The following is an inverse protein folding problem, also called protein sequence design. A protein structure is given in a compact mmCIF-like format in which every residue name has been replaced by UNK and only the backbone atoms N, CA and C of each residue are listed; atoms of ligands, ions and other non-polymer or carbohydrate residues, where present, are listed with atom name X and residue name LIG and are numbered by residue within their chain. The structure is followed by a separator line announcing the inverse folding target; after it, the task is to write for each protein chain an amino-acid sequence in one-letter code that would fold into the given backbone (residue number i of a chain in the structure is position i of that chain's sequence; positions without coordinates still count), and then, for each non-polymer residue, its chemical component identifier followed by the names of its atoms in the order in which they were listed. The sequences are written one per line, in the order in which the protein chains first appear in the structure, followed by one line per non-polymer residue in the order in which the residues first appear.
data_IF_192686184244
#
_entry.id   IF_192686184244
#
_cell.length_a   1.000
_cell.length_b   1.000
_cell.length_c   1.000
_cell.angle_alpha   90.00
_cell.angle_beta   90.00
_cell.angle_gamma   90.00
#
_symmetry.space_group_name_H-M   'P 1'
#
loop_
_entity.id
_entity.type
_entity.pdbx_description
1 polymer ?
#
# COMPACT_ATOMS: atom_id res chain seq x y z
N UNK A 1 -19.21 9.45 26.36
CA UNK A 1 -17.82 9.41 27.41
C UNK A 1 -17.51 8.03 27.64
N UNK A 2 -18.65 7.33 27.82
CA UNK A 2 -18.12 5.78 27.57
C UNK A 2 -17.50 4.97 26.22
N UNK A 3 -18.27 5.54 25.34
CA UNK A 3 -17.98 5.09 23.80
C UNK A 3 -16.13 5.51 23.63
N UNK A 4 -16.03 6.98 24.23
CA UNK A 4 -14.51 7.27 24.17
C UNK A 4 -13.57 7.08 25.00
N UNK A 5 -13.74 6.65 26.18
CA UNK A 5 -12.71 5.48 27.12
C UNK A 5 -12.99 4.39 26.32
N UNK A 6 -14.38 3.55 25.98
CA UNK A 6 -13.87 2.75 24.86
C UNK A 6 -12.55 2.51 23.87
N UNK A 7 -12.71 3.60 23.16
CA UNK A 7 -12.02 3.81 22.11
C UNK A 7 -10.93 4.23 22.64
N UNK A 8 -10.81 4.72 23.56
CA UNK A 8 -8.95 4.74 24.31
C UNK A 8 -8.79 4.26 24.62
N UNK A 9 -9.09 3.57 25.22
CA UNK A 9 -8.28 2.08 26.03
C UNK A 9 -7.86 0.93 25.43
N UNK A 10 -8.11 0.74 23.89
CA UNK A 10 -8.28 -0.13 23.39
C UNK A 10 -7.15 -0.02 21.86
N UNK A 11 -6.10 -0.77 21.75
CA UNK A 11 -4.97 -0.48 20.71
C UNK A 11 -6.05 -0.13 19.23
N UNK A 12 -7.19 -0.83 18.95
CA UNK A 12 -7.53 -0.90 17.72
C UNK A 12 -8.32 0.34 17.36
N UNK A 13 -9.04 1.05 18.69
CA UNK A 13 -9.62 2.19 18.98
C UNK A 13 -8.75 3.57 18.59
N UNK A 14 -7.25 3.61 19.28
CA UNK A 14 -6.69 4.40 19.28
C UNK A 14 -5.60 4.68 18.04
N UNK A 15 -5.83 3.65 17.53
CA UNK A 15 -5.65 3.48 15.48
C UNK A 15 -6.08 4.15 14.82
N UNK A 16 -7.45 3.67 15.44
CA UNK A 16 -8.69 4.46 14.06
C UNK A 16 -8.33 5.83 14.35
N UNK A 17 -8.47 6.23 15.57
CA UNK A 17 -8.57 7.67 16.03
C UNK A 17 -7.82 8.43 15.28
N UNK A 18 -6.37 8.24 15.68
CA UNK A 18 -5.20 8.51 14.87
C UNK A 18 -5.11 8.73 13.69
N UNK A 19 -5.45 7.80 12.81
CA UNK A 19 -5.81 7.52 11.58
C UNK A 19 -6.53 8.45 10.81
N UNK A 20 -7.78 8.47 11.38
CA UNK A 20 -8.90 9.22 10.97
C UNK A 20 -8.49 10.74 11.03
N UNK A 21 -8.16 10.71 12.56
CA UNK A 21 -7.49 12.47 12.61
C UNK A 21 -6.22 12.99 11.60
N UNK A 22 -5.30 11.99 11.77
CA UNK A 22 -4.62 12.66 10.49
C UNK A 22 -5.20 12.73 9.20
N UNK A 23 -5.95 12.04 8.78
CA UNK A 23 -6.87 11.98 7.22
C UNK A 23 -7.47 13.42 7.23
N UNK A 24 -8.35 13.74 8.28
CA UNK A 24 -9.21 14.42 8.31
C UNK A 24 -8.59 15.89 8.30
N UNK A 25 -7.24 16.15 9.15
CA UNK A 25 -6.73 17.13 9.44
C UNK A 25 -5.62 17.66 8.00
N UNK A 26 -5.20 16.08 7.42
CA UNK A 26 -4.55 16.41 5.95
C UNK A 26 -5.82 17.08 5.08
N UNK A 27 -6.71 16.29 4.73
CA UNK A 27 -8.16 16.63 4.22
C UNK A 27 -8.43 18.20 4.13
N UNK A 28 -8.29 19.21 5.34
CA UNK A 28 -8.66 20.32 5.62
C UNK A 28 -7.40 21.23 5.48
N UNK A 29 -6.16 20.68 5.55
CA UNK A 29 -5.16 21.64 4.73
C UNK A 29 -5.19 21.18 3.17
N UNK A 30 -5.06 20.15 2.92
CA UNK A 30 -5.26 20.06 1.31
C UNK A 30 -6.43 21.06 0.59
N UNK A 31 -7.65 20.89 1.28
CA UNK A 31 -8.64 21.46 0.71
C UNK A 31 -8.75 23.13 1.02
N UNK A 32 -8.08 23.84 1.87
CA UNK A 32 -7.91 25.45 1.85
C UNK A 32 -6.87 25.51 0.79
N UNK A 33 -5.69 24.42 0.44
CA UNK A 33 -5.06 24.68 -0.33
C UNK A 33 -5.00 24.11 -1.90
N UNK A 34 -6.18 23.53 -1.97
CA UNK A 34 -6.35 22.95 -2.91
C UNK A 34 -5.35 22.03 -3.90
N UNK A 35 -4.51 21.28 -3.13
CA UNK A 35 -3.22 20.65 -2.76
C UNK A 35 -3.59 19.12 -2.70
N UNK A 36 -2.93 18.31 -3.18
CA UNK A 36 -3.33 16.80 -3.20
C UNK A 36 -1.70 16.32 -3.39
N UNK A 37 -0.45 17.16 -3.74
CA UNK A 37 0.43 16.90 -3.73
C UNK A 37 1.50 16.34 -2.06
N UNK A 38 0.74 16.12 -0.86
CA UNK A 38 0.88 15.17 0.11
C UNK A 38 0.33 13.99 0.07
N UNK A 39 -0.85 13.88 -0.55
CA UNK A 39 -2.05 12.83 -0.11
C UNK A 39 -1.05 11.45 0.14
N UNK A 40 -0.20 11.08 -1.08
CA UNK A 40 0.46 9.52 -0.75
C UNK A 40 1.60 9.77 0.47
N UNK A 41 1.99 10.87 1.13
CA UNK A 41 3.29 11.16 1.32
C UNK A 41 2.16 10.80 2.94
N UNK A 42 1.09 11.17 3.13
CA UNK A 42 0.16 11.32 4.60
C UNK A 42 -0.45 10.02 4.73
N UNK A 43 -0.78 9.42 3.56
CA UNK A 43 -1.17 7.99 3.76
C UNK A 43 0.36 6.84 4.05
N UNK A 44 1.00 7.07 3.65
CA UNK A 44 2.58 6.56 3.82
C UNK A 44 2.94 6.57 5.41
N UNK A 45 3.12 7.88 5.43
CA UNK A 45 3.42 8.50 7.08
C UNK A 45 2.69 7.84 8.15
N UNK A 46 1.04 8.23 7.73
CA UNK A 46 0.10 7.20 8.82
C UNK A 46 0.17 6.12 8.95
N UNK A 47 0.83 5.04 8.01
CA UNK A 47 1.52 3.41 8.18
C UNK A 47 2.45 3.58 8.99
N UNK A 48 3.37 4.10 8.76
CA UNK A 48 4.79 4.59 9.73
C UNK A 48 4.58 4.38 11.10
N UNK A 49 4.02 5.90 11.29
CA UNK A 49 3.60 6.12 12.84
C UNK A 49 2.61 5.20 13.24
N UNK A 50 1.33 4.64 12.94
CA UNK A 50 0.73 3.72 13.47
C UNK A 50 1.48 2.24 13.43
N UNK A 51 2.30 1.88 12.66
CA UNK A 51 3.33 0.59 13.25
C UNK A 51 3.97 0.67 13.96
N UNK A 52 4.83 1.64 14.14
CA UNK A 52 5.75 2.19 15.16
C UNK A 52 4.58 2.12 16.62
N UNK A 53 3.53 3.29 16.91
CA UNK A 53 2.95 3.50 18.10
C UNK A 53 2.10 2.07 18.51
N UNK A 54 1.70 1.35 17.39
CA UNK A 54 1.39 0.20 18.19
C UNK A 54 2.04 -0.88 18.59
N UNK A 55 3.43 -0.89 18.40
CA UNK A 55 4.41 -1.40 18.64
C UNK A 55 4.52 -0.97 20.11
N UNK A 56 4.35 0.11 20.31
CA UNK A 56 4.93 0.74 21.85
C UNK A 56 3.98 0.69 22.57
N UNK A 57 2.43 1.12 22.47
CA UNK A 57 1.42 0.36 23.19
C UNK A 57 1.23 -0.75 23.38
N UNK A 58 1.82 -1.64 22.53
CA UNK A 58 1.37 -3.24 23.20
C UNK A 58 2.80 -3.34 23.98
N UNK A 59 3.95 -3.27 24.42
CA UNK A 59 4.78 -2.57 25.05
C UNK A 59 5.69 -4.06 25.57
N UNK A 60 5.54 -5.05 24.64
CA UNK A 60 6.04 -6.83 25.03
C UNK A 60 7.47 -6.59 23.70
N UNK A 61 8.08 -5.85 22.84
CA UNK A 61 8.62 -6.03 21.55
C UNK A 61 9.15 -7.16 21.62
N UNK A 62 8.36 -8.06 21.47
CA UNK A 62 8.82 -9.39 20.68
C UNK A 62 9.56 -9.38 19.68
N UNK A 63 10.22 -10.31 19.30
CA UNK A 63 11.27 -10.26 17.64
C UNK A 63 10.14 -10.29 16.64
N UNK A 64 9.25 -11.44 16.61
CA UNK A 64 8.33 -11.26 15.63
C UNK A 64 7.36 -9.69 15.35
N UNK A 65 7.08 -9.05 16.59
CA UNK A 65 6.68 -7.84 16.34
C UNK A 65 7.39 -6.84 15.71
N UNK A 66 8.54 -6.62 15.96
CA UNK A 66 9.62 -5.63 15.97
C UNK A 66 9.90 -6.21 14.13
N UNK A 67 10.46 -6.89 13.98
CA UNK A 67 10.40 -7.38 12.43
C UNK A 67 9.36 -7.20 12.01
N UNK A 68 7.89 -7.48 12.03
CA UNK A 68 6.95 -7.24 11.20
C UNK A 68 6.34 -5.36 11.44
N UNK A 69 6.85 -4.76 12.48
CA UNK A 69 6.74 -3.10 12.62
C UNK A 69 7.87 -2.82 11.21
N UNK A 70 9.29 -2.93 11.76
CA UNK A 70 10.26 -2.27 10.77
C UNK A 70 9.51 -2.55 9.36
N UNK A 71 9.34 -4.41 8.74
CA UNK A 71 8.99 -4.39 7.40
C UNK A 71 8.06 -3.20 7.03
N UNK A 72 7.04 -3.13 7.98
CA UNK A 72 5.86 -2.18 7.65
C UNK A 72 6.39 -0.51 7.30
N UNK A 73 7.35 -0.38 8.12
CA UNK A 73 7.87 0.75 8.06
C UNK A 73 8.97 1.46 6.92
N UNK A 74 9.14 0.21 6.86
CA UNK A 74 10.68 0.30 5.47
C UNK A 74 10.01 0.29 4.61
N UNK A 75 9.16 -0.22 4.00
CA UNK A 75 8.16 -0.44 2.59
C UNK A 75 7.27 0.89 3.23
N UNK A 76 6.82 1.52 4.42
CA UNK A 76 5.92 3.11 3.74
C UNK A 76 7.00 4.20 3.94
N UNK A 77 7.95 4.07 4.39
CA UNK A 77 9.14 5.31 4.16
C UNK A 77 9.40 5.07 2.62
N UNK A 78 9.68 3.71 2.28
CA UNK A 78 10.13 3.73 0.64
C UNK A 78 8.91 4.22 -0.80
N UNK A 79 7.79 3.83 0.11
CA UNK A 79 6.43 4.31 -0.87
C UNK A 79 6.46 5.73 -0.76
N UNK A 80 6.47 6.23 0.42
CA UNK A 80 5.81 7.62 0.86
C UNK A 80 6.87 8.33 -0.25
N UNK A 81 8.64 8.59 -0.09
CA UNK A 81 9.22 9.12 -0.59
C UNK A 81 9.15 8.66 -2.20
N UNK A 82 9.02 7.69 -2.61
CA UNK A 82 8.76 7.42 -3.77
C UNK A 82 7.54 8.27 -4.59
N UNK A 83 6.55 7.96 -3.99
CA UNK A 83 5.38 8.74 -4.42
C UNK A 83 5.22 10.39 -4.38
N UNK A 84 5.85 10.32 -3.31
CA UNK A 84 6.39 12.16 -2.75
C UNK A 84 6.87 12.85 -4.11
N UNK A 85 8.19 12.34 -4.16
CA UNK A 85 8.89 12.50 -5.37
C UNK A 85 8.56 12.37 -6.48
N UNK A 86 7.48 11.53 -7.11
CA UNK A 86 7.38 11.41 -7.92
C UNK A 86 6.02 12.84 -8.70
N UNK A 87 5.37 12.83 -7.45
CA UNK A 87 4.13 13.89 -7.81
C UNK A 87 4.61 14.91 -7.64
N UNK A 88 5.79 16.02 -7.09
CA UNK A 88 7.06 16.67 -7.36
C UNK A 88 7.03 16.74 -8.56
N UNK A 89 7.79 15.94 -9.18
CA UNK A 89 8.26 15.67 -10.78
C UNK A 89 7.34 16.57 -11.49
N UNK A 90 6.05 15.61 -11.03
CA UNK A 90 5.26 15.42 -12.71
C UNK A 90 4.41 17.12 -12.30
N UNK A 91 4.23 17.73 -11.06
CA UNK A 91 3.62 18.71 -10.41
C UNK A 91 2.24 18.92 -9.91
N UNK A 92 1.70 17.49 -10.53
CA UNK A 92 0.60 17.34 -10.03
C UNK A 92 0.17 16.07 -10.13
N UNK A 93 -1.35 15.25 -9.27
CA UNK A 93 -1.45 14.00 -9.58
C UNK A 93 -2.90 13.82 -10.42
N UNK A 94 -3.15 13.28 -11.52
CA UNK A 94 -4.26 13.68 -12.42
C UNK A 94 -5.12 12.94 -11.79
N UNK A 95 -5.20 12.35 -10.86
CA UNK A 95 -6.42 10.87 -10.12
C UNK A 95 -7.19 12.61 -9.17
N UNK A 96 -7.04 13.30 -8.82
CA UNK A 96 -6.98 14.92 -7.92
C UNK A 96 -7.91 15.53 -9.21
N UNK A 97 -7.97 15.69 -10.52
CA UNK A 97 -8.32 16.58 -10.78
C UNK A 97 -9.54 17.15 -11.10
N UNK A 98 -10.52 16.16 -10.98
CA UNK A 98 -11.89 16.47 -10.18
C UNK A 98 -12.09 16.70 -9.33
N UNK A 99 -11.64 16.56 -8.15
CA UNK A 99 -11.88 16.59 -6.91
C UNK A 99 -11.49 17.65 -5.62
N UNK A 100 -9.95 17.84 -6.36
CA UNK A 100 -9.62 18.79 -6.26
C UNK A 100 -10.12 20.44 -5.46
N UNK A 101 -10.60 21.15 -6.20
CA UNK A 101 -12.16 21.86 -6.46
C UNK A 101 -13.40 21.73 -5.44
N UNK A 102 -13.41 20.44 -5.17
CA UNK A 102 -14.63 19.85 -4.40
C UNK A 102 -14.64 18.99 -3.48
N UNK A 103 -14.40 20.07 -2.31
CA UNK A 103 -13.97 19.76 -0.48
C UNK A 103 -15.01 18.77 -0.21
N UNK A 104 -15.97 17.97 -0.42
CA UNK A 104 -16.78 17.26 0.14
C UNK A 104 -16.36 16.11 -0.67
N UNK A 105 -16.13 15.36 -2.08
CA UNK A 105 -15.45 14.60 -2.89
C UNK A 105 -14.42 14.31 -2.76
N UNK A 106 -13.53 15.56 -2.16
CA UNK A 106 -11.98 15.46 -1.37
C UNK A 106 -11.85 14.81 -0.13
N UNK A 107 -12.94 14.94 0.66
CA UNK A 107 -13.23 14.08 2.11
C UNK A 107 -13.19 12.89 1.77
N UNK A 108 -13.79 12.24 0.91
CA UNK A 108 -14.23 10.98 0.47
C UNK A 108 -12.59 10.62 0.09
N UNK A 109 -12.08 10.70 -0.73
CA UNK A 109 -10.65 9.97 -0.97
C UNK A 109 -10.29 10.56 0.07
N UNK A 110 -10.04 10.83 1.20
CA UNK A 110 -9.37 11.06 2.82
C UNK A 110 -9.94 10.18 3.12
N UNK A 111 -10.95 9.78 3.58
CA UNK A 111 -11.17 9.07 4.51
C UNK A 111 -11.05 7.71 3.32
N UNK A 112 -11.01 7.28 2.55
CA UNK A 112 -11.25 5.90 1.74
C UNK A 112 -9.37 5.66 2.29
N UNK A 113 -8.62 6.30 2.30
CA UNK A 113 -7.47 6.13 2.73
C UNK A 113 -7.58 5.77 3.70
N UNK A 114 -7.79 6.68 5.16
CA UNK A 114 -8.01 5.82 6.42
C UNK A 114 -8.24 4.95 6.35
N UNK A 115 -9.56 4.57 5.69
CA UNK A 115 -10.44 3.06 5.55
C UNK A 115 -8.86 1.71 4.91
N UNK A 116 -8.17 1.97 3.78
CA UNK A 116 -7.06 1.38 3.25
C UNK A 116 -5.87 1.67 4.48
N UNK A 117 -5.54 2.49 4.85
CA UNK A 117 -4.61 1.91 6.03
C UNK A 117 -4.90 1.15 7.39
N UNK A 118 -6.40 1.61 7.80
CA UNK A 118 -6.49 0.66 8.43
C UNK A 118 -6.98 -0.57 8.51
N UNK A 119 -7.63 -0.85 7.16
CA UNK A 119 -7.29 -2.38 7.08
C UNK A 119 -6.59 -3.21 6.57
N UNK A 120 -5.73 -2.61 6.23
CA UNK A 120 -4.45 -2.99 5.63
C UNK A 120 -3.09 -3.61 6.64
N UNK A 121 -3.56 -2.55 7.91
CA UNK A 121 -2.28 -2.68 9.25
C UNK A 121 -3.09 -3.39 9.76
N UNK A 122 -3.96 -3.83 9.92
CA UNK A 122 -5.14 -5.06 10.65
C UNK A 122 -4.25 -6.18 11.28
N UNK A 123 -3.34 -7.02 10.61
CA UNK A 123 -2.36 -8.06 10.84
C UNK A 123 -1.36 -7.57 11.97
N UNK A 124 -1.10 -6.37 11.49
CA UNK A 124 0.34 -6.14 12.83
C UNK A 124 0.18 -5.21 13.70
N UNK A 125 -1.21 -4.44 13.96
CA UNK A 125 -2.02 -3.91 14.89
C UNK A 125 -2.24 -5.45 15.87
N UNK A 126 -3.19 -6.27 15.34
CA UNK A 126 -3.75 -7.31 16.22
C UNK A 126 -2.08 -7.50 16.82
N UNK A 127 -0.87 -8.40 16.05
CA UNK A 127 0.25 -8.37 16.56
C UNK A 127 0.79 -8.20 17.51
N UNK A 128 0.79 -6.70 17.23
CA UNK A 128 1.62 -5.56 17.89
C UNK A 128 0.89 -5.51 19.86
N UNK A 129 -0.58 -5.90 19.37
CA UNK A 129 -1.34 -5.87 20.60
C UNK A 129 -1.12 -7.24 21.32
N UNK A 130 -0.76 -8.12 21.16
CA UNK A 130 -0.10 -9.48 22.25
C UNK A 130 0.48 -9.36 23.34
N UNK A 131 0.52 -9.73 23.90
CA UNK A 131 0.93 -9.90 25.00
C UNK A 131 1.75 -11.11 26.09
N UNK A 132 1.47 -12.18 24.92
CA UNK A 132 2.35 -13.33 25.26
C UNK A 132 2.80 -13.53 23.60
N UNK A 133 4.20 -14.15 23.58
CA UNK A 133 4.95 -15.05 22.15
C UNK A 133 4.98 -16.69 22.53
N UNK A 134 5.46 -16.67 21.36
CA UNK A 134 5.56 -18.24 20.81
C UNK A 134 7.10 -18.72 20.50
N UNK A 135 7.26 -19.80 20.46
CA UNK A 135 8.45 -19.55 19.71
C UNK A 135 8.15 -19.34 18.23
N UNK A 136 9.50 -19.35 17.46
CA UNK A 136 9.01 -18.71 15.70
C UNK A 136 8.58 -19.90 15.16
N UNK A 137 7.99 -19.90 13.99
CA UNK A 137 7.42 -21.18 13.55
C UNK A 137 8.12 -21.01 11.67
N UNK A 138 7.68 -21.71 11.15
CA UNK A 138 7.80 -21.95 9.28
C UNK A 138 7.04 -20.74 9.27
N UNK A 139 6.08 -20.66 9.41
CA UNK A 139 4.84 -19.37 8.79
C UNK A 139 5.85 -17.95 8.98
N UNK A 140 6.39 -17.92 9.80
CA UNK A 140 7.25 -16.53 10.50
C UNK A 140 8.29 -16.00 9.27
N UNK A 141 9.24 -17.33 9.04
CA UNK A 141 10.16 -17.26 8.01
C UNK A 141 9.51 -17.02 6.83
N UNK A 142 8.51 -17.99 5.98
CA UNK A 142 7.84 -18.04 5.00
C UNK A 142 6.93 -16.89 4.74
N UNK A 143 6.64 -15.84 5.53
CA UNK A 143 5.76 -14.87 5.59
C UNK A 143 6.48 -13.33 5.20
N UNK A 144 8.07 -13.53 6.43
CA UNK A 144 9.56 -12.62 5.98
C UNK A 144 10.04 -13.05 4.83
N UNK A 145 9.97 -14.04 4.27
CA UNK A 145 10.72 -14.17 2.92
C UNK A 145 9.79 -13.95 1.77
N UNK A 146 8.03 -13.93 1.63
CA UNK A 146 7.71 -13.68 0.67
C UNK A 146 7.18 -12.16 0.85
N UNK A 147 7.12 -11.84 1.86
CA UNK A 147 7.27 -10.56 2.26
C UNK A 147 8.80 -9.46 1.44
N UNK A 148 10.08 -10.40 1.57
CA UNK A 148 10.95 -10.05 1.01
C UNK A 148 11.03 -9.82 -0.78
N UNK A 149 10.83 -11.33 -1.31
CA UNK A 149 10.69 -11.04 -2.74
C UNK A 149 9.30 -10.23 -3.18
N UNK A 150 8.55 -9.43 -2.31
CA UNK A 150 7.35 -8.85 -2.83
C UNK A 150 7.83 -7.25 -2.72
N UNK A 151 7.89 -7.10 -1.56
CA UNK A 151 9.23 -5.62 -2.06
C UNK A 151 9.87 -5.71 -2.81
N UNK A 152 11.26 -6.69 -2.98
CA UNK A 152 12.10 -6.82 -4.45
C UNK A 152 11.20 -6.27 -5.34
N UNK A 153 10.70 -7.22 -6.21
CA UNK A 153 9.50 -6.72 -7.01
C UNK A 153 9.10 -5.21 -7.12
N UNK A 154 8.52 -4.88 -6.30
CA UNK A 154 8.06 -3.79 -5.99
C UNK A 154 8.83 -2.66 -6.40
N UNK A 155 9.90 -2.62 -5.62
CA UNK A 155 11.50 -1.77 -5.52
C UNK A 155 11.77 -1.80 -7.19
N UNK A 156 12.24 -2.47 -7.69
CA UNK A 156 13.19 -2.77 -9.01
C UNK A 156 11.61 -2.67 -9.97
N UNK A 157 10.64 -3.09 -10.31
CA UNK A 157 9.81 -2.67 -10.96
C UNK A 157 9.68 -0.69 -10.80
N UNK A 158 9.53 -0.71 -10.00
CA UNK A 158 9.00 1.08 -9.52
C UNK A 158 10.29 1.82 -10.19
N UNK A 159 11.49 1.24 -10.00
CA UNK A 159 12.98 1.72 -10.32
C UNK A 159 13.25 1.46 -11.75
N UNK A 160 12.87 0.81 -12.75
CA UNK A 160 12.80 0.06 -13.86
C UNK A 160 11.84 1.24 -15.04
N UNK A 161 10.44 1.46 -14.08
CA UNK A 161 10.01 2.07 -14.66
C UNK A 161 10.02 4.03 -14.47
N UNK A 162 10.75 4.06 -13.91
CA UNK A 162 11.45 5.51 -13.41
C UNK A 162 12.34 5.79 -14.03
N UNK A 163 13.75 5.02 -14.02
CA UNK A 163 14.96 5.09 -15.38
C UNK A 163 14.06 5.13 -16.73
N UNK A 164 13.20 4.46 -17.05
CA UNK A 164 12.82 4.38 -18.19
C UNK A 164 11.74 5.62 -19.15
N UNK A 165 11.28 6.14 -17.77
CA UNK A 165 10.71 7.24 -17.89
C UNK A 165 11.64 8.74 -18.17
N UNK A 166 12.91 8.62 -17.39
CA UNK A 166 13.56 9.32 -17.62
C UNK A 166 14.34 9.96 -18.77
N UNK A 167 14.41 8.78 -19.54
CA UNK A 167 15.41 8.71 -20.53
C UNK A 167 14.05 9.63 -21.68
N UNK A 168 14.69 10.56 -22.44
CA UNK A 168 13.60 11.58 -23.42
C UNK A 168 13.99 10.50 -24.57
N UNK A 169 14.56 9.86 -25.04
CA UNK A 169 15.04 8.94 -26.42
C UNK A 169 13.04 7.93 -26.07
N UNK A 170 12.57 7.63 -24.77
CA UNK A 170 11.44 6.89 -24.44
C UNK A 170 10.30 7.67 -24.11
N UNK A 171 10.18 8.74 -24.72
CA UNK A 171 9.15 9.75 -25.05
C UNK A 171 7.97 9.18 -25.71
N UNK A 172 6.39 8.95 -25.27
CA UNK A 172 5.85 8.48 -26.15
C UNK A 172 6.02 6.82 -26.22
N UNK A 173 7.03 5.91 -25.56
CA UNK A 173 7.22 4.81 -25.41
C UNK A 173 6.43 4.48 -24.39
N UNK A 174 6.17 2.83 -24.44
CA UNK A 174 5.83 1.84 -23.09
C UNK A 174 6.96 1.15 -22.73
N UNK A 175 7.12 1.08 -21.28
CA UNK A 175 8.10 0.24 -21.12
C UNK A 175 7.52 -1.34 -21.00
N UNK A 176 8.63 -2.32 -22.01
CA UNK A 176 8.25 -3.78 -22.05
C UNK A 176 9.72 -4.77 -21.12
N UNK A 177 10.54 -3.87 -20.67
CA UNK A 177 11.97 -4.48 -20.33
C UNK A 177 12.03 -4.64 -19.15
N UNK A 178 12.78 -5.70 -18.51
CA UNK A 178 13.16 -6.01 -17.42
C UNK A 178 12.21 -7.04 -16.10
N UNK A 179 11.20 -6.73 -15.35
CA UNK A 179 10.17 -7.33 -14.64
C UNK A 179 9.08 -6.76 -15.73
N UNK A 180 8.76 -5.65 -16.84
CA UNK A 180 8.00 -5.41 -17.58
C UNK A 180 7.78 -5.91 -18.14
N UNK A 181 8.56 -7.22 -18.83
CA UNK A 181 8.60 -8.28 -20.09
C UNK A 181 8.06 -9.18 -19.34
N UNK A 182 7.30 -9.69 -17.90
CA UNK A 182 7.03 -11.36 -17.62
C UNK A 182 5.64 -10.61 -16.75
N UNK A 183 5.53 -9.66 -16.49
CA UNK A 183 4.20 -8.86 -15.71
C UNK A 183 3.72 -7.39 -16.27
N UNK A 184 2.53 -6.80 -16.41
CA UNK A 184 2.31 -5.92 -17.10
C UNK A 184 2.06 -4.80 -16.01
N UNK A 185 2.02 -5.56 -14.61
CA UNK A 185 1.85 -4.42 -13.20
C UNK A 185 2.88 -5.56 -12.01
N UNK A 186 4.15 -5.42 -12.40
CA UNK A 186 5.26 -6.18 -11.72
C UNK A 186 5.29 -5.60 -10.14
N UNK A 187 4.97 -4.14 -10.28
CA UNK A 187 5.02 -3.81 -8.51
C UNK A 187 3.79 -3.55 -7.90
N UNK A 188 2.77 -3.97 -8.52
CA UNK A 188 1.48 -4.34 -7.63
C UNK A 188 1.46 -6.19 -7.33
N UNK A 189 2.36 -7.07 -8.85
CA UNK A 189 2.29 -7.91 -7.96
C UNK A 189 3.28 -7.95 -6.86
N UNK A 190 4.67 -7.31 -6.52
CA UNK A 190 5.02 -7.02 -5.44
C UNK A 190 4.29 -6.45 -4.13
N UNK A 191 3.64 -5.44 -4.32
CA UNK A 191 2.83 -4.72 -3.08
C UNK A 191 1.44 -6.16 -2.40
N UNK A 192 1.22 -6.68 -3.43
CA UNK A 192 0.24 -8.44 -3.25
C UNK A 192 1.00 -9.34 -2.23
N UNK A 193 2.15 -9.17 -2.32
CA UNK A 193 2.99 -10.31 -2.46
C UNK A 193 3.57 -9.83 -0.48
N UNK A 194 4.15 -8.93 -0.35
CA UNK A 194 4.78 -8.57 0.65
C UNK A 194 3.14 -8.22 1.83
N UNK A 195 2.31 -7.77 1.70
CA UNK A 195 1.18 -8.08 2.32
C UNK A 195 0.33 -9.29 2.67
N UNK A 196 0.49 -10.67 1.46
CA UNK A 196 0.13 -11.85 1.72
C UNK A 196 1.26 -12.41 3.46
N UNK A 197 2.41 -11.86 2.76
CA UNK A 197 3.46 -12.17 3.68
C UNK A 197 3.48 -11.84 4.97
N UNK A 198 3.22 -10.44 5.74
CA UNK A 198 2.99 -10.25 6.78
C UNK A 198 1.27 -10.91 7.46
N UNK A 199 0.74 -10.95 6.44
CA UNK A 199 -0.59 -11.97 7.03
C UNK A 199 -0.18 -13.16 7.46
N UNK A 200 0.55 -14.06 6.57
CA UNK A 200 1.06 -15.52 6.86
C UNK A 200 2.16 -15.15 8.22
N UNK A 201 3.18 -14.15 8.37
CA UNK A 201 3.50 -13.98 9.62
C UNK A 201 2.63 -13.81 10.89
N UNK A 202 1.70 -12.71 10.57
CA UNK A 202 0.38 -12.76 11.56
C UNK A 202 0.23 -13.87 12.23
N UNK A 203 0.05 -14.51 11.33
CA UNK A 203 -1.17 -16.36 11.91
C UNK A 203 -0.51 -17.14 12.95
N UNK A 204 1.36 -16.88 12.55
CA UNK A 204 1.73 -17.59 13.87
C UNK A 204 1.27 -17.82 14.95
N UNK A 205 1.03 -16.64 15.43
CA UNK A 205 0.45 -16.31 16.84
C UNK A 205 -0.92 -15.96 16.96
N UNK A 206 -1.65 -16.37 15.99
CA UNK A 206 -3.20 -16.22 16.16
C UNK A 206 -3.94 -17.87 16.68
N UNK A 207 -4.52 -17.19 18.18
CA UNK A 207 -4.99 -18.68 18.29
C UNK A 207 -6.48 -18.05 18.53
N UNK A 208 -7.36 -17.44 18.53
CA UNK A 208 -8.62 -17.49 18.26
C UNK A 208 -9.11 -17.10 16.80
N UNK A 209 -10.33 -17.91 16.54
CA UNK A 209 -10.77 -17.51 15.06
C UNK A 209 -11.02 -16.10 14.33
N UNK A 210 -11.11 -15.46 15.04
CA UNK A 210 -11.50 -13.85 15.13
C UNK A 210 -10.40 -13.36 14.57
N UNK A 211 -9.28 -13.17 15.36
CA UNK A 211 -7.85 -13.02 14.95
C UNK A 211 -7.96 -13.04 13.35
N UNK A 212 -7.77 -14.70 12.71
CA UNK A 212 -7.90 -14.56 11.10
C UNK A 212 -8.84 -13.72 9.99
N UNK A 213 -9.40 -12.79 10.97
CA UNK A 213 -10.73 -12.15 10.14
C UNK A 213 -10.00 -10.50 9.51
N UNK A 214 -8.22 -10.63 10.18
CA UNK A 214 -7.16 -9.38 9.84
C UNK A 214 -6.87 -9.89 8.50
N UNK A 215 -7.14 -11.22 7.91
CA UNK A 215 -7.39 -11.68 6.23
C UNK A 215 -7.71 -10.86 5.42
N UNK A 216 -8.88 -9.89 5.78
CA UNK A 216 -9.11 -8.55 4.91
C UNK A 216 -8.20 -7.68 4.49
N UNK A 217 -7.00 -7.32 5.33
CA UNK A 217 -5.77 -6.70 4.57
C UNK A 217 -5.38 -7.05 3.33
N UNK A 218 -4.84 -8.47 2.81
CA UNK A 218 -3.95 -8.96 1.88
C UNK A 218 -5.59 -8.53 0.78
N UNK A 219 -6.96 -8.88 1.31
CA UNK A 219 -8.18 -8.92 0.53
C UNK A 219 -8.36 -7.56 -0.42
N UNK A 220 -8.14 -6.49 0.84
CA UNK A 220 -8.34 -5.12 0.43
C UNK A 220 -7.46 -4.91 -0.44
N UNK A 221 -6.04 -4.90 -0.11
CA UNK A 221 -5.24 -4.67 -1.34
C UNK A 221 -5.35 -5.40 -2.35
N UNK A 222 -5.76 -6.47 -2.66
CA UNK A 222 -5.84 -7.11 -3.57
C UNK A 222 -7.07 -6.53 -5.23
N UNK A 223 -8.05 -5.95 -4.03
CA UNK A 223 -9.55 -5.68 -4.67
C UNK A 223 -8.93 -4.66 -5.13
N UNK A 224 -8.48 -3.41 -4.80
CA UNK A 224 -8.16 -1.87 -4.54
C UNK A 224 -7.06 -2.37 -5.91
N UNK A 225 -5.97 -2.94 -6.21
CA UNK A 225 -5.44 -2.73 -7.17
C UNK A 225 -5.73 -3.57 -8.34
N UNK A 226 -6.16 -4.85 -8.04
CA UNK A 226 -7.06 -5.45 -9.21
C UNK A 226 -8.05 -5.07 -9.80
N UNK A 227 -8.95 -4.18 -8.85
CA UNK A 227 -10.53 -4.34 -9.52
C UNK A 227 -11.10 -2.79 -9.63
N UNK A 228 -10.48 -1.99 -8.51
CA UNK A 228 -10.73 -0.51 -8.57
C UNK A 228 -10.15 0.46 -9.11
N UNK A 229 -8.41 1.09 -8.32
CA UNK A 229 -8.10 2.27 -8.45
C UNK A 229 -6.44 1.55 -9.10
N UNK A 230 -5.77 0.66 -9.40
CA UNK A 230 -4.96 0.28 -9.75
C UNK A 230 -5.23 -0.11 -11.44
N UNK A 231 -4.96 -1.53 -11.53
CA UNK A 231 -5.22 -2.16 -12.99
C UNK A 231 -6.35 -1.76 -13.77
N UNK A 232 -7.45 -1.24 -13.73
CA UNK A 232 -8.29 -1.39 -14.49
C UNK A 232 -8.06 0.52 -15.18
N UNK A 233 -7.72 0.99 -14.16
CA UNK A 233 -7.27 2.48 -14.00
C UNK A 233 -6.28 3.03 -15.44
N UNK A 234 -4.71 2.07 -14.85
CA UNK A 234 -3.70 2.06 -15.66
C UNK A 234 -4.16 1.34 -17.27
N UNK A 235 -4.48 0.10 -16.99
CA UNK A 235 -5.03 -0.41 -18.50
C UNK A 235 -5.62 0.70 -19.46
N UNK A 236 -6.74 1.68 -19.03
CA UNK A 236 -7.49 1.80 -19.92
C UNK A 236 -6.81 3.20 -19.85
N UNK A 237 -5.72 3.88 -19.26
CA UNK A 237 -5.07 4.89 -19.79
C UNK A 237 -3.77 4.23 -20.63
N UNK A 238 -3.38 2.98 -20.90
CA UNK A 238 -2.63 2.63 -21.42
C UNK A 238 -3.39 2.38 -23.05
N UNK A 239 -4.67 1.71 -23.37
CA UNK A 239 -5.39 1.63 -23.91
C UNK A 239 -5.47 3.08 -24.50
N UNK A 240 -6.34 3.74 -24.50
CA UNK A 240 -6.11 5.50 -24.35
C UNK A 240 -4.83 5.95 -25.63
N UNK A 241 -3.41 6.02 -24.95
CA UNK A 241 -2.44 6.03 -25.28
C UNK A 241 -1.55 5.48 -26.18
N UNK A 242 -1.67 4.16 -26.08
CA UNK A 242 -1.17 3.55 -27.34
C UNK A 242 -1.97 2.45 -28.07
N UNK A 243 -3.34 2.53 -27.83
CA UNK A 243 -4.20 1.48 -28.44
C UNK A 243 -4.15 0.91 -29.91
N UNK A 244 -3.57 2.01 -30.49
CA UNK A 244 -3.80 2.02 -31.95
C UNK A 244 -1.97 1.85 -32.43
N UNK A 245 -1.23 1.31 -31.77
CA UNK A 245 -0.01 0.60 -31.72
C UNK A 245 0.37 -0.58 -31.49
N UNK A 246 0.18 -1.69 -33.02
CA UNK A 246 0.56 -3.05 -32.89
C UNK A 246 1.58 -3.47 -31.43
N UNK A 247 2.93 -2.85 -31.80
CA UNK A 247 3.91 -3.63 -30.33
C UNK A 247 3.22 -3.36 -29.31
N UNK A 248 1.81 -2.68 -28.60
CA UNK A 248 1.83 -2.20 -27.43
C UNK A 248 0.66 -3.36 -27.50
N UNK A 249 -0.54 -3.39 -28.37
CA UNK A 249 -1.34 -4.84 -28.58
C UNK A 249 -0.69 -6.18 -28.34
N UNK A 250 0.12 -6.39 -29.08
CA UNK A 250 0.94 -7.49 -28.68
C UNK A 250 1.65 -7.92 -27.67
N UNK A 251 2.42 -6.48 -27.13
CA UNK A 251 2.64 -6.87 -25.70
C UNK A 251 1.40 -7.02 -24.61
N UNK A 252 0.52 -6.48 -24.84
CA UNK A 252 -0.24 -6.88 -24.12
C UNK A 252 -1.04 -8.06 -23.94
N UNK A 253 -0.88 -8.80 -25.66
CA UNK A 253 -1.39 -10.05 -25.85
C UNK A 253 -0.71 -11.34 -25.06
N UNK A 254 1.19 -11.07 -25.04
CA UNK A 254 2.11 -11.76 -24.75
C UNK A 254 2.33 -11.49 -23.37
N UNK A 255 1.98 -10.63 -22.23
CA UNK A 255 2.57 -10.57 -21.38
C UNK A 255 1.57 -10.42 -20.07
N UNK A 256 1.54 -11.35 -19.09
CA UNK A 256 0.92 -11.28 -18.15
C UNK A 256 0.29 -10.40 -17.54
N UNK A 257 -1.08 -10.16 -17.47
CA UNK A 257 -1.65 -8.93 -16.34
C UNK A 257 -0.85 -8.89 -15.15
N UNK A 258 -0.97 -9.48 -14.63
CA UNK A 258 -0.43 -9.56 -12.79
C UNK A 258 0.32 -10.10 -12.29
N UNK A 259 0.27 -11.79 -12.25
CA UNK A 259 0.76 -13.01 -12.02
C UNK A 259 2.09 -12.90 -13.23
N UNK A 260 3.44 -12.95 -13.08
CA UNK A 260 3.97 -13.53 -14.01
C UNK A 260 4.39 -15.07 -14.52
N UNK A 261 4.45 -14.93 -15.98
CA UNK A 261 4.13 -15.80 -16.54
C UNK A 261 2.57 -16.63 -16.48
N UNK A 262 2.02 -16.13 -16.32
CA UNK A 262 0.03 -16.03 -16.03
C UNK A 262 -0.74 -15.39 -16.49
N UNK A 263 -1.68 -15.89 -17.96
CA UNK A 263 -2.31 -15.23 -18.40
C UNK A 263 -3.73 -14.75 -17.98
#
# INVERSE_FOLDING_TARGET
MQALYFIMGNTFGKAVAIDFGIQWACWLVASIFKTEKFYDLAGSGTFFLLAYQTLRWGGTYFLRQRIQTGLVMTWAARLGIFLFTRVIKSGQDSRFNKVRGNPAMFWIYWTIQGVWVFLTLLPTIMLNDKKEDKPLTTRDYVGWGIWVVGFLFEVIADYQKSVFKSDLTNKGKFIQTGLWSISRHPNYFGEILLWIGLFISATSIMSKTKEYATVISPIIVILLLTKVSGIPILEAQGMKRYGNNPEYLDYCKNTAKLLPFIW
#
